data_IF_086399320022
#
_entry.id   IF_086399320022
#
_cell.length_a   1.000
_cell.length_b   1.000
_cell.length_c   1.000
_cell.angle_alpha   90.00
_cell.angle_beta   90.00
_cell.angle_gamma   90.00
#
_symmetry.space_group_name_H-M   'P 1'
#
loop_
_entity.id
_entity.type
_entity.pdbx_description
1 polymer ?
#
# COMPACT_ATOMS: atom_id res chain seq x y z
N UNK A 1 3.45 5.79 6.97
CA UNK A 1 2.18 5.27 7.79
C UNK A 1 1.30 6.46 8.16
N UNK A 2 1.82 7.72 7.68
CA UNK A 2 0.70 8.87 7.82
C UNK A 2 -0.67 8.65 6.76
N UNK A 3 -0.75 8.13 5.84
CA UNK A 3 -2.12 8.15 5.52
C UNK A 3 -3.01 7.08 6.09
N UNK A 4 -2.32 5.70 6.48
CA UNK A 4 -2.88 4.66 7.42
C UNK A 4 -4.01 5.31 8.24
N UNK A 5 -3.27 6.70 9.29
CA UNK A 5 -3.53 7.75 10.25
C UNK A 5 -4.55 8.49 10.21
N UNK A 6 -4.70 8.86 9.11
CA UNK A 6 -5.87 10.22 8.22
C UNK A 6 -6.67 9.20 7.41
N UNK A 7 -6.79 7.88 7.35
CA UNK A 7 -7.68 7.47 7.04
C UNK A 7 -8.58 6.87 8.37
N UNK A 8 -7.97 6.14 9.05
CA UNK A 8 -8.54 6.27 10.54
C UNK A 8 -9.30 7.61 10.77
N UNK A 9 -9.04 8.48 10.91
CA UNK A 9 -9.16 9.62 11.55
C UNK A 9 -10.25 9.95 11.35
N UNK A 10 -10.19 10.06 9.32
CA UNK A 10 -11.59 10.92 8.67
C UNK A 10 -12.90 9.83 8.51
N UNK A 11 -12.78 8.39 8.65
CA UNK A 11 -13.52 7.96 9.20
C UNK A 11 -14.19 7.84 10.41
N UNK A 12 -13.39 8.12 11.41
CA UNK A 12 -13.97 8.61 13.13
C UNK A 12 -14.66 9.85 13.24
N UNK A 13 -14.08 10.64 12.32
CA UNK A 13 -14.75 12.19 12.37
C UNK A 13 -16.37 12.17 11.84
N UNK A 14 -16.44 11.42 10.87
CA UNK A 14 -17.96 11.33 10.00
C UNK A 14 -19.11 9.93 11.03
N UNK A 15 -18.31 8.81 11.92
CA UNK A 15 -18.72 8.58 12.85
C UNK A 15 -19.25 9.77 13.60
N UNK A 16 -18.41 10.24 14.56
CA UNK A 16 -18.86 11.43 15.46
C UNK A 16 -20.02 12.39 14.80
N UNK A 17 -20.24 12.64 14.05
CA UNK A 17 -20.87 13.24 13.05
C UNK A 17 -22.57 12.87 12.98
N UNK A 18 -22.37 11.21 13.31
CA UNK A 18 -23.65 10.33 13.61
C UNK A 18 -23.69 9.74 11.98
N UNK A 19 -22.95 9.81 11.38
CA UNK A 19 -22.99 8.96 10.05
C UNK A 19 -22.86 7.84 10.36
N UNK A 20 -24.17 6.55 9.61
CA UNK A 20 -23.67 5.56 9.63
C UNK A 20 -23.33 5.37 8.42
N UNK A 21 -23.74 5.65 7.32
CA UNK A 21 -23.17 5.39 5.75
C UNK A 21 -23.00 6.53 5.36
N UNK A 22 -22.17 6.30 4.09
CA UNK A 22 -21.69 7.73 3.49
C UNK A 22 -21.76 7.28 2.20
N UNK A 23 -21.73 8.55 0.98
CA UNK A 23 -21.57 8.19 -0.32
C UNK A 23 -20.13 8.36 -0.63
N UNK A 24 -19.23 7.11 -1.39
CA UNK A 24 -18.17 7.05 -1.92
C UNK A 24 -17.57 8.55 -2.43
N UNK A 25 -18.10 9.23 -2.94
CA UNK A 25 -17.47 10.04 -3.85
C UNK A 25 -16.93 11.51 -2.63
N UNK A 26 -18.14 11.59 -1.30
CA UNK A 26 -17.91 12.47 -0.37
C UNK A 26 -17.19 11.39 0.49
N UNK A 27 -17.10 10.49 1.04
CA UNK A 27 -15.65 10.18 1.39
C UNK A 27 -14.27 10.41 0.91
N UNK A 28 -14.29 10.40 -0.62
CA UNK A 28 -13.25 11.17 -1.11
C UNK A 28 -13.44 12.53 -1.61
N UNK A 29 -14.58 12.95 -1.14
CA UNK A 29 -14.63 14.53 -1.42
C UNK A 29 -13.00 15.18 -2.05
N UNK A 30 -12.55 15.70 -2.65
CA UNK A 30 -11.62 16.63 -3.19
C UNK A 30 -10.42 15.96 -3.71
N UNK A 31 -10.47 14.48 -3.88
CA UNK A 31 -10.09 13.91 -4.59
C UNK A 31 -10.25 14.38 -5.98
N UNK A 32 -9.39 14.05 -7.24
CA UNK A 32 -9.82 13.36 -8.84
C UNK A 32 -10.28 12.54 -8.99
N UNK A 33 -11.29 12.12 -9.67
CA UNK A 33 -12.10 10.87 -10.19
C UNK A 33 -11.92 10.62 -11.66
N UNK A 34 -11.61 9.17 -11.44
CA UNK A 34 -11.93 8.36 -12.72
C UNK A 34 -13.79 8.86 -13.26
N UNK A 35 -13.98 8.90 -14.68
CA UNK A 35 -15.11 8.64 -15.29
C UNK A 35 -15.72 7.67 -14.49
N UNK A 36 -15.50 6.29 -14.25
CA UNK A 36 -16.66 4.85 -13.84
C UNK A 36 -15.83 4.65 -12.74
N UNK A 37 -15.88 5.70 -11.75
CA UNK A 37 -15.85 5.83 -9.98
C UNK A 37 -17.23 5.16 -9.24
N UNK A 38 -17.26 4.33 -8.59
CA UNK A 38 -17.94 3.62 -7.95
C UNK A 38 -18.75 4.17 -7.38
N UNK A 39 -19.96 4.54 -8.10
CA UNK A 39 -21.44 5.05 -7.17
C UNK A 39 -22.14 3.74 -5.90
N UNK A 40 -21.13 4.52 -5.03
CA UNK A 40 -21.89 3.00 -4.02
C UNK A 40 -21.99 4.06 -2.53
N UNK A 41 -22.74 3.61 -1.54
CA UNK A 41 -22.48 3.68 -0.37
C UNK A 41 -22.00 3.42 1.08
N UNK A 42 -20.90 3.24 1.16
CA UNK A 42 -20.42 2.17 2.54
C UNK A 42 -20.92 2.33 3.64
N UNK A 43 -20.93 1.44 4.38
CA UNK A 43 -21.07 1.52 5.89
C UNK A 43 -20.09 1.75 7.37
N UNK A 44 -19.93 2.89 7.40
CA UNK A 44 -19.06 3.05 8.58
C UNK A 44 -19.00 2.87 9.93
N UNK A 45 -17.74 1.65 9.84
CA UNK A 45 -17.25 0.93 11.31
C UNK A 45 -17.51 1.76 12.38
N UNK A 46 -17.81 1.32 13.72
CA UNK A 46 -17.79 2.39 15.17
C UNK A 46 -16.65 2.77 15.20
N UNK A 47 -16.47 4.12 15.56
CA UNK A 47 -15.57 4.76 16.54
C UNK A 47 -14.66 4.01 16.95
N UNK A 48 -14.79 2.72 17.65
CA UNK A 48 -14.37 2.69 19.21
C UNK A 48 -13.71 1.10 18.61
N UNK A 49 -13.65 0.90 17.11
CA UNK A 49 -13.60 -0.60 16.48
C UNK A 49 -11.89 -0.22 15.39
N UNK A 50 -12.36 1.26 15.36
CA UNK A 50 -11.20 1.54 14.08
C UNK A 50 -9.54 1.10 14.75
N UNK A 51 -8.92 0.42 13.93
CA UNK A 51 -7.64 -0.38 14.35
C UNK A 51 -6.98 0.25 13.27
N UNK A 52 -5.21 0.29 13.44
CA UNK A 52 -4.32 0.38 12.61
C UNK A 52 -3.13 -0.98 12.23
N UNK A 53 -3.08 -2.02 11.55
CA UNK A 53 -1.81 -3.03 11.47
C UNK A 53 -1.52 -3.08 10.56
N UNK A 54 0.00 -3.50 10.77
CA UNK A 54 0.99 -3.90 9.73
C UNK A 54 0.81 -5.20 9.57
N UNK A 55 0.86 -5.60 8.03
CA UNK A 55 0.81 -7.07 7.56
C UNK A 55 2.69 -7.59 7.81
N UNK A 56 2.46 -8.65 8.10
CA UNK A 56 3.47 -9.63 7.95
C UNK A 56 4.30 -10.12 6.40
N UNK A 57 3.31 -10.31 6.06
CA UNK A 57 3.38 -10.32 4.34
C UNK A 57 2.86 -9.81 3.61
N UNK A 58 3.21 -10.12 1.94
CA UNK A 58 2.42 -8.94 1.33
C UNK A 58 0.79 -9.39 1.13
N UNK A 59 0.20 -8.52 0.86
CA UNK A 59 -1.42 -8.68 0.55
C UNK A 59 -1.85 -8.49 -0.65
N UNK A 60 -2.23 -9.00 -1.59
CA UNK A 60 -3.14 -10.23 -1.69
C UNK A 60 -1.52 -11.27 -2.21
N UNK A 61 -1.49 -12.03 -0.81
CA UNK A 61 -0.34 -12.89 -1.12
C UNK A 61 -0.60 -14.17 -1.98
N UNK A 62 0.78 -14.35 -3.00
CA UNK A 62 0.53 -14.70 -4.35
C UNK A 62 -0.47 -16.20 -4.44
N UNK A 63 -1.51 -15.83 -4.84
CA UNK A 63 -2.25 -17.24 -5.31
C UNK A 63 -1.70 -17.16 -6.80
N UNK A 64 -1.54 -17.62 -7.39
CA UNK A 64 -1.19 -17.84 -8.91
C UNK A 64 0.26 -17.55 -9.30
N UNK A 65 1.27 -18.18 -8.44
CA UNK A 65 2.29 -19.16 -9.31
C UNK A 65 1.15 -20.14 -9.55
N UNK A 66 0.52 -20.39 -11.01
CA UNK A 66 0.01 -21.55 -11.70
C UNK A 66 0.69 -23.06 -11.43
N UNK A 67 0.31 -23.63 -9.84
CA UNK A 67 0.72 -25.05 -10.17
C UNK A 67 0.43 -25.52 -11.66
N UNK A 68 1.10 -25.96 -12.79
CA UNK A 68 1.12 -26.56 -13.41
C UNK A 68 1.18 -28.24 -12.78
N UNK A 69 0.22 -28.64 -12.69
CA UNK A 69 0.04 -29.63 -12.00
C UNK A 69 0.23 -31.04 -12.91
N UNK A 70 1.70 -31.28 -13.54
CA UNK A 70 2.23 -32.39 -14.13
C UNK A 70 2.04 -33.44 -12.74
N UNK A 71 1.26 -33.98 -12.71
CA UNK A 71 0.92 -35.22 -11.87
C UNK A 71 1.93 -36.51 -13.00
N UNK A 72 3.08 -36.29 -12.44
CA UNK A 72 4.39 -37.80 -12.94
C UNK A 72 4.21 -38.28 -11.32
N UNK A 73 2.78 -39.24 -11.62
CA UNK A 73 3.08 -40.28 -10.77
C UNK A 73 3.50 -41.41 -11.77
N UNK A 74 5.16 -41.77 -11.60
CA UNK A 74 4.81 -43.25 -11.70
C UNK A 74 6.09 -43.86 -10.78
N UNK A 75 5.77 -44.27 -9.44
CA UNK A 75 7.19 -45.09 -8.58
C UNK A 75 7.69 -46.07 -9.04
N UNK A 76 9.25 -45.91 -9.22
CA UNK A 76 10.42 -46.71 -9.37
C UNK A 76 10.06 -48.16 -9.85
N UNK A 77 11.48 -48.59 -10.54
CA UNK A 77 11.43 -49.76 -10.47
C UNK A 77 13.30 -49.83 -11.14
N UNK A 78 14.25 -50.49 -10.31
CA UNK A 78 15.65 -50.71 -10.76
C UNK A 78 15.69 -51.74 -11.65
N UNK A 79 16.56 -52.00 -12.23
CA UNK A 79 17.37 -53.18 -12.87
C UNK A 79 18.78 -52.70 -13.58
N UNK A 80 19.66 -53.43 -13.04
CA UNK A 80 21.06 -53.09 -13.89
C UNK A 80 21.30 -53.76 -15.21
N UNK A 81 22.23 -53.40 -16.29
CA UNK A 81 23.49 -54.39 -16.32
C UNK A 81 24.27 -53.56 -17.53
N UNK A 82 25.57 -53.48 -16.86
CA UNK A 82 26.43 -53.90 -17.85
C UNK A 82 27.22 -53.23 -19.64
N UNK A 83 28.82 -52.92 -19.44
CA UNK A 83 29.31 -53.04 -20.37
C UNK A 83 29.28 -52.05 -21.45
N UNK A 84 30.29 -51.30 -21.73
CA UNK A 84 31.72 -51.55 -21.68
C UNK A 84 32.60 -50.10 -22.65
N UNK A 85 34.20 -50.08 -21.71
CA UNK A 85 35.23 -49.13 -22.65
C UNK A 85 35.39 -48.45 -23.62
N UNK A 86 35.87 -46.95 -23.34
CA UNK A 86 37.37 -46.96 -23.29
C UNK A 86 37.95 -46.26 -24.72
N UNK A 87 38.76 -45.17 -24.08
CA UNK A 87 39.60 -44.37 -25.14
C UNK A 87 39.04 -42.99 -24.74
N UNK A 88 40.30 -42.23 -23.51
CA UNK A 88 41.79 -41.80 -23.48
C UNK A 88 42.05 -40.78 -24.21
N UNK A 89 42.69 -39.88 -23.78
CA UNK A 89 43.93 -39.07 -24.13
C UNK A 89 43.47 -37.81 -25.53
N UNK A 90 44.09 -36.83 -25.10
CA UNK A 90 45.18 -35.61 -24.55
C UNK A 90 45.35 -34.56 -24.79
N UNK A 91 45.59 -33.61 -24.15
CA UNK A 91 46.89 -32.60 -24.48
C UNK A 91 46.21 -31.31 -24.29
N UNK A 92 46.43 -30.25 -23.83
CA UNK A 92 47.42 -29.79 -23.29
C UNK A 92 47.42 -28.51 -24.02
N UNK A 93 47.80 -27.22 -24.19
CA UNK A 93 48.44 -26.91 -22.54
C UNK A 93 48.73 -24.85 -23.18
N UNK A 94 48.43 -24.19 -21.83
CA UNK A 94 49.28 -23.41 -21.89
C UNK A 94 48.41 -21.62 -22.39
N UNK A 95 48.39 -20.45 -21.43
CA UNK A 95 49.28 -19.71 -20.98
C UNK A 95 48.80 -18.92 -20.01
N UNK A 96 50.15 -18.77 -19.07
CA UNK A 96 49.82 -17.81 -17.69
C UNK A 96 50.11 -16.69 -18.06
N UNK A 97 49.95 -15.51 -16.64
CA UNK A 97 50.84 -14.63 -16.37
C UNK A 97 50.27 -13.86 -16.19
N UNK A 98 50.44 -12.55 -14.94
CA UNK A 98 50.94 -12.47 -13.44
C UNK A 98 50.85 -11.18 -13.14
N UNK A 99 50.21 -11.37 -11.76
CA UNK A 99 50.05 -10.38 -10.58
C UNK A 99 49.87 -8.98 -10.85
N UNK A 100 49.31 -8.50 -10.05
CA UNK A 100 49.80 -7.28 -9.01
C UNK A 100 48.93 -6.83 -8.15
N UNK A 101 49.61 -6.23 -6.74
CA UNK A 101 48.76 -6.14 -5.54
C UNK A 101 48.14 -5.84 -5.07
N UNK A 102 48.05 -5.61 -3.90
CA UNK A 102 47.18 -5.01 -3.00
C UNK A 102 46.53 -3.30 -2.87
N UNK A 103 45.28 -3.50 -2.24
CA UNK A 103 44.72 -2.68 -1.41
C UNK A 103 43.75 -2.99 -0.59
N UNK A 104 44.13 -3.54 0.69
CA UNK A 104 43.54 -3.25 2.10
C UNK A 104 42.42 -2.24 2.25
N UNK A 105 41.26 -1.85 1.74
CA UNK A 105 40.14 -1.26 2.07
C UNK A 105 39.42 -1.68 2.95
N UNK A 106 39.81 -1.49 4.41
CA UNK A 106 38.39 -2.11 5.29
C UNK A 106 37.26 -1.26 5.01
N UNK A 107 36.30 -2.65 4.49
CA UNK A 107 35.13 -2.51 4.87
C UNK A 107 34.59 -2.36 6.50
N UNK A 108 34.35 -1.07 7.15
CA UNK A 108 34.02 -0.99 7.75
C UNK A 108 31.93 -1.32 7.78
N UNK A 109 31.65 -2.44 6.75
CA UNK A 109 30.31 -2.57 6.86
C UNK A 109 30.17 -2.44 8.38
N UNK A 110 29.81 -1.73 9.00
CA UNK A 110 28.43 -1.33 10.04
C UNK A 110 27.19 -2.34 9.14
N UNK A 111 26.92 -3.39 9.02
CA UNK A 111 25.93 -4.16 8.87
C UNK A 111 25.00 -3.56 9.88
N UNK A 112 24.08 -2.70 10.16
CA UNK A 112 22.67 -2.37 10.45
C UNK A 112 22.06 -3.40 10.70
N UNK A 113 22.28 -4.52 11.45
CA UNK A 113 21.21 -5.63 11.65
C UNK A 113 19.83 -4.64 11.65
N UNK A 114 18.84 -5.50 11.12
CA UNK A 114 17.49 -5.00 11.12
C UNK A 114 16.47 -4.81 11.87
N UNK A 115 17.23 -5.99 13.53
CA UNK A 115 16.47 -5.60 14.59
C UNK A 115 16.59 -4.05 15.10
N UNK A 116 17.68 -3.44 14.79
CA UNK A 116 17.65 -1.98 15.54
C UNK A 116 16.32 -1.11 15.05
N UNK A 117 15.93 -1.49 14.21
CA UNK A 117 14.95 -0.69 13.03
C UNK A 117 13.44 -0.85 14.31
N UNK A 118 13.56 -2.02 15.19
CA UNK A 118 12.58 -2.46 15.82
C UNK A 118 11.72 -2.11 16.82
N UNK A 119 13.06 -1.24 17.30
CA UNK A 119 12.58 -0.32 18.45
C UNK A 119 11.87 0.77 18.52
N UNK A 120 11.30 1.36 17.59
CA UNK A 120 10.27 2.51 18.00
C UNK A 120 8.72 1.94 17.17
N UNK A 121 8.07 0.86 17.29
CA UNK A 121 6.77 1.21 17.31
C UNK A 121 6.03 0.67 18.18
N UNK A 122 5.56 1.19 19.16
CA UNK A 122 4.50 0.40 20.17
C UNK A 122 2.75 0.60 19.97
N UNK A 123 2.72 0.68 18.34
CA UNK A 123 1.34 1.26 18.11
C UNK A 123 0.64 0.55 17.24
N UNK A 124 1.06 -0.38 16.72
CA UNK A 124 0.44 -1.62 15.70
C UNK A 124 0.86 -3.10 16.43
N UNK A 125 -0.52 -3.80 15.76
CA UNK A 125 -1.20 -5.23 15.84
C UNK A 125 0.06 -5.28 14.31
N UNK A 126 1.02 -6.51 14.56
CA UNK A 126 1.26 -7.09 13.51
C UNK A 126 0.49 -8.47 13.46
N UNK A 127 -0.42 -8.86 11.93
CA UNK A 127 -0.93 -10.22 11.48
C UNK A 127 -0.30 -10.24 10.08
N UNK A 128 -0.66 -11.37 10.36
CA UNK A 128 -0.02 -12.10 9.06
C UNK A 128 -0.87 -12.37 7.82
N UNK A 129 -2.33 -12.06 8.15
CA UNK A 129 -3.03 -11.71 6.98
C UNK A 129 -4.55 -11.26 7.48
N UNK A 130 -4.92 -10.40 6.60
CA UNK A 130 -6.54 -10.22 6.77
C UNK A 130 -7.33 -11.82 6.65
N UNK A 131 -7.89 -11.93 7.44
CA UNK A 131 -8.26 -13.29 8.00
C UNK A 131 -9.33 -13.49 6.23
N UNK A 132 -10.19 -14.40 5.78
CA UNK A 132 -10.43 -15.05 5.02
C UNK A 132 -11.98 -14.72 4.98
N UNK A 133 -12.41 -14.07 6.55
CA UNK A 133 -14.05 -13.61 6.68
C UNK A 133 -13.12 -12.03 6.40
N UNK A 134 -13.61 -11.27 5.75
CA UNK A 134 -13.39 -9.90 5.16
C UNK A 134 -14.37 -9.15 6.13
N UNK A 135 -15.45 -9.76 7.01
CA UNK A 135 -16.47 -9.22 7.54
C UNK A 135 -15.85 -9.06 9.29
N UNK A 136 -14.63 -9.38 9.53
CA UNK A 136 -13.96 -9.47 10.79
C UNK A 136 -13.02 -8.21 10.49
N UNK A 137 -12.78 -7.83 9.28
CA UNK A 137 -11.65 -6.97 8.93
C UNK A 137 -11.94 -5.69 8.76
N UNK A 138 -13.21 -5.18 8.53
CA UNK A 138 -13.72 -4.10 8.31
C UNK A 138 -13.67 -2.75 9.32
N UNK A 139 -13.04 -2.99 10.18
CA UNK A 139 -12.38 -1.57 11.03
C UNK A 139 -11.32 -1.34 11.30
N UNK A 140 -10.44 -2.91 10.38
CA UNK A 140 -9.33 -2.30 10.02
C UNK A 140 -8.48 -1.05 8.80
N UNK A 141 -7.57 -0.58 8.95
CA UNK A 141 -6.65 -0.38 7.93
C UNK A 141 -5.52 -1.15 8.37
N UNK A 142 -5.03 -1.57 7.33
CA UNK A 142 -3.91 -2.29 6.77
C UNK A 142 -2.92 -1.73 6.12
N UNK A 143 -1.79 -1.79 6.65
CA UNK A 143 -0.37 -1.13 6.28
C UNK A 143 0.22 -2.45 5.81
N UNK A 144 0.68 -2.71 4.09
CA UNK A 144 1.52 -3.52 3.11
C UNK A 144 2.74 -4.01 3.66
N UNK A 145 2.87 -4.75 3.50
CA UNK A 145 4.64 -5.00 3.48
C UNK A 145 5.53 -4.59 2.48
N UNK A 146 6.68 -4.16 2.35
CA UNK A 146 7.44 -3.94 1.10
C UNK A 146 7.36 -4.51 -0.14
N UNK A 147 6.72 -3.87 -1.12
CA UNK A 147 6.80 -5.10 -2.75
C UNK A 147 5.98 -5.62 -2.89
N UNK A 148 4.47 -5.18 -2.11
CA UNK A 148 3.10 -5.67 -2.49
C UNK A 148 2.43 -4.26 -3.67
N UNK A 149 1.53 -4.95 -4.21
CA UNK A 149 1.22 -3.85 -5.27
C UNK A 149 0.44 -2.72 -5.00
N UNK A 150 0.40 -2.62 -3.78
CA UNK A 150 -0.37 -1.46 -2.81
C UNK A 150 0.27 -1.53 -1.34
N UNK A 151 0.21 -0.37 -0.90
CA UNK A 151 0.84 0.49 0.40
C UNK A 151 0.00 0.04 1.85
N UNK A 152 -1.50 0.41 1.37
CA UNK A 152 -2.68 0.56 2.50
C UNK A 152 -3.51 0.23 1.89
N UNK A 153 -4.30 -0.77 2.38
CA UNK A 153 -5.71 -1.07 2.23
C UNK A 153 -6.57 -1.07 3.12
N UNK A 154 -8.05 -1.15 2.74
CA UNK A 154 -8.95 -1.13 3.84
C UNK A 154 -10.53 -1.62 3.24
N UNK A 155 -11.43 -2.75 3.97
CA UNK A 155 -12.76 -3.27 3.32
C UNK A 155 -13.21 -2.59 3.83
N UNK A 156 -14.50 -2.38 3.28
CA UNK A 156 -15.56 -1.13 3.43
C UNK A 156 -16.54 -2.63 3.46
N UNK A 157 -17.90 -2.19 4.07
CA UNK A 157 -19.03 -3.02 3.87
C UNK A 157 -19.94 -1.77 2.82
N UNK A 158 -20.65 -1.88 2.20
CA UNK A 158 -21.50 -1.85 0.80
C UNK A 158 -22.89 -2.22 1.31
N UNK A 159 -23.35 -1.66 -0.03
CA UNK A 159 -25.54 -2.46 0.34
C UNK A 159 -24.92 -3.22 -0.64
N UNK A 160 -26.12 -4.20 0.32
CA UNK A 160 -26.41 -6.05 -0.15
C UNK A 160 -25.34 -6.84 0.10
N UNK A 161 -24.73 -6.67 1.28
CA UNK A 161 -23.90 -7.13 1.96
C UNK A 161 -22.34 -7.68 1.48
N UNK A 162 -22.27 -6.56 0.63
CA UNK A 162 -21.02 -6.47 -0.33
C UNK A 162 -20.37 -5.71 0.18
N UNK A 163 -19.22 -5.89 -0.36
CA UNK A 163 -17.60 -5.25 0.08
C UNK A 163 -17.00 -4.57 -1.00
N UNK A 164 -16.25 -3.28 -0.59
CA UNK A 164 -14.99 -2.68 -1.05
C UNK A 164 -14.15 -2.37 -0.74
N UNK A 165 -13.15 -2.74 -1.75
CA UNK A 165 -11.62 -2.81 -1.46
C UNK A 165 -11.23 -1.46 -1.65
N UNK A 166 -10.53 -0.78 -0.66
CA UNK A 166 -9.68 0.54 -0.66
C UNK A 166 -8.61 0.55 -1.26
N UNK A 167 -7.94 -0.06 -2.14
CA UNK A 167 -6.57 0.27 -2.13
C UNK A 167 -5.93 1.32 -2.33
N UNK A 168 -4.52 1.65 -1.78
CA UNK A 168 -4.05 2.63 -1.65
C UNK A 168 -2.86 2.56 -2.10
N UNK A 169 -2.40 3.37 -2.94
CA UNK A 169 -0.79 3.57 -3.91
C UNK A 169 -0.35 4.86 -3.73
N UNK A 170 0.77 4.45 -2.94
CA UNK A 170 1.49 5.87 -2.73
C UNK A 170 2.95 5.94 -3.51
N UNK A 171 2.69 7.54 -3.81
CA UNK A 171 4.30 7.86 -5.07
C UNK A 171 4.64 8.93 -4.29
N UNK A 172 5.85 8.63 -3.36
CA UNK A 172 6.06 9.99 -2.85
C UNK A 172 7.75 10.33 -3.12
N UNK A 173 8.46 11.02 -3.52
CA UNK A 173 9.72 11.60 -4.02
C UNK A 173 9.82 11.98 -2.81
N UNK A 174 11.27 11.48 -2.64
CA UNK A 174 11.97 12.13 -1.06
C UNK A 174 12.59 13.40 -1.70
N UNK A 175 12.87 14.59 -0.83
CA UNK A 175 13.66 15.85 -1.26
C UNK A 175 15.19 16.00 -1.11
N UNK A 176 16.15 14.46 -0.77
CA UNK A 176 17.21 14.02 -1.27
C UNK A 176 17.44 13.32 -2.31
N UNK A 177 16.38 13.39 -3.29
CA UNK A 177 16.72 12.40 -4.73
C UNK A 177 17.04 13.85 -5.27
N UNK A 178 18.13 13.17 -6.30
CA UNK A 178 19.00 14.40 -7.43
C UNK A 178 18.34 14.28 -8.65
N UNK A 179 17.25 13.08 -8.46
CA UNK A 179 16.37 13.01 -9.91
C UNK A 179 14.54 12.84 -8.98
N UNK A 180 13.83 13.60 -9.01
CA UNK A 180 12.49 13.61 -8.81
C UNK A 180 11.71 12.79 -9.38
N UNK A 181 10.71 11.67 -8.76
CA UNK A 181 9.99 10.96 -9.68
C UNK A 181 9.02 11.90 -9.81
N UNK A 182 8.77 11.67 -11.58
CA UNK A 182 7.84 12.06 -12.43
C UNK A 182 6.58 10.88 -12.48
N UNK A 183 5.23 11.20 -12.33
CA UNK A 183 4.49 10.81 -12.31
C UNK A 183 3.86 10.79 -13.76
N UNK A 184 3.89 9.63 -14.80
CA UNK A 184 3.39 9.80 -16.02
C UNK A 184 2.16 9.07 -16.17
N UNK A 185 1.60 8.96 -17.43
CA UNK A 185 0.94 7.72 -17.80
C UNK A 185 1.45 6.60 -17.69
N UNK A 186 2.27 6.13 -17.98
CA UNK A 186 2.65 5.00 -18.09
C UNK A 186 2.75 4.14 -16.70
N UNK A 187 3.23 5.35 -15.75
CA UNK A 187 3.69 4.44 -14.26
C UNK A 187 2.39 4.10 -13.86
N UNK A 188 1.31 5.46 -13.85
CA UNK A 188 0.37 5.20 -13.23
C UNK A 188 -0.60 3.64 -14.40
N UNK A 189 -0.37 3.77 -15.33
CA UNK A 189 -1.08 2.68 -16.13
C UNK A 189 -0.33 1.45 -15.34
N UNK A 190 0.82 1.19 -15.43
CA UNK A 190 1.71 0.25 -14.51
C UNK A 190 0.97 -0.26 -13.25
N UNK A 191 0.92 0.97 -12.43
CA UNK A 191 0.27 0.54 -11.13
C UNK A 191 -0.86 0.11 -10.81
N UNK A 192 -1.97 0.89 -11.84
CA UNK A 192 -3.10 0.62 -11.63
C UNK A 192 -3.54 -0.99 -12.28
N UNK A 193 -2.37 -1.42 -13.12
CA UNK A 193 -2.80 -2.39 -13.88
C UNK A 193 -2.37 -4.48 -12.64
N UNK A 194 -1.12 -3.65 -11.88
CA UNK A 194 -0.47 -4.41 -10.97
C UNK A 194 -2.07 -4.84 -10.27
N UNK A 195 -2.53 -3.69 -9.62
CA UNK A 195 -4.01 -3.06 -8.95
C UNK A 195 -4.82 -4.38 -9.14
N UNK A 196 -5.27 -3.99 -10.41
CA UNK A 196 -6.52 -4.64 -11.05
C UNK A 196 -6.15 -6.21 -11.34
N UNK A 197 -4.84 -6.80 -11.41
CA UNK A 197 -4.61 -8.20 -11.39
C UNK A 197 -4.58 -8.61 -10.12
N UNK A 198 -3.95 -7.93 -9.22
CA UNK A 198 -4.10 -8.67 -7.61
C UNK A 198 -5.38 -8.21 -7.47
N UNK A 199 -6.03 -7.81 -7.19
CA UNK A 199 -7.88 -7.39 -7.34
C UNK A 199 -8.29 -8.54 -7.28
N UNK A 200 -8.10 -9.48 -8.46
CA UNK A 200 -8.44 -10.72 -8.69
C UNK A 200 -8.63 -11.83 -7.58
N UNK A 201 -7.64 -11.52 -6.47
CA UNK A 201 -7.54 -12.48 -5.52
C UNK A 201 -7.99 -11.94 -4.20
N UNK A 202 -8.60 -10.56 -3.88
CA UNK A 202 -9.45 -9.93 -3.10
C UNK A 202 -10.61 -10.24 -2.74
N UNK A 203 -11.49 -10.66 -1.69
CA UNK A 203 -12.69 -11.11 -1.94
C UNK A 203 -14.08 -9.66 -1.87
N UNK A 204 -13.48 -8.90 -2.84
CA UNK A 204 -14.12 -7.87 -2.58
C UNK A 204 -15.13 -7.08 -3.87
N UNK A 205 -16.09 -7.46 -4.20
CA UNK A 205 -17.18 -6.87 -5.32
C UNK A 205 -16.81 -6.17 -6.01
N UNK A 206 -16.48 -4.76 -5.26
CA UNK A 206 -16.20 -3.61 -5.60
C UNK A 206 -14.27 -3.14 -5.22
N UNK A 207 -13.80 -2.57 -5.72
CA UNK A 207 -12.42 -1.57 -5.53
C UNK A 207 -12.22 -0.34 -6.13
N UNK A 208 -11.45 -0.08 -5.61
CA UNK A 208 -11.14 1.58 -5.62
C UNK A 208 -9.54 1.60 -5.76
N UNK A 209 -8.73 1.92 -6.71
CA UNK A 209 -7.00 2.59 -6.28
C UNK A 209 -7.43 4.05 -6.37
N UNK A 210 -7.15 4.61 -5.14
CA UNK A 210 -6.77 5.81 -4.33
C UNK A 210 -4.88 5.77 -4.25
N UNK A 211 -4.75 6.47 -5.82
CA UNK A 211 -3.62 7.02 -6.07
C UNK A 211 -2.96 8.09 -5.10
N UNK A 212 -2.28 8.32 -4.25
CA UNK A 212 -1.53 9.48 -3.24
C UNK A 212 -0.26 9.61 -4.13
N UNK A 213 0.00 11.23 -4.19
CA UNK A 213 1.49 11.50 -4.93
C UNK A 213 1.72 13.02 -4.46
N UNK A 214 3.29 13.40 -3.88
CA UNK A 214 3.56 14.31 -3.73
C UNK A 214 4.88 15.32 -5.25
N UNK A 215 5.03 13.87 -6.05
CA UNK A 215 5.61 13.97 -6.56
C UNK A 215 4.84 14.83 -8.13
N UNK A 216 5.98 15.16 -8.97
CA UNK A 216 5.27 16.37 -9.89
C UNK A 216 5.16 15.35 -11.13
N UNK A 217 3.75 15.78 -11.86
CA UNK A 217 3.16 15.13 -13.01
C UNK A 217 2.88 15.87 -14.41
N UNK A 218 3.80 14.87 -15.20
CA UNK A 218 3.31 15.36 -16.60
C UNK A 218 2.55 14.24 -17.12
N UNK A 219 1.67 14.86 -18.12
CA UNK A 219 0.58 14.42 -18.98
C UNK A 219 -0.37 13.26 -18.49
N UNK A 220 -0.52 13.16 -17.60
CA UNK A 220 -1.19 12.11 -16.44
C UNK A 220 -3.00 12.82 -16.83
N UNK A 221 -3.62 11.14 -16.91
CA UNK A 221 -5.03 11.58 -17.38
C UNK A 221 -6.06 10.15 -16.44
N UNK A 222 -6.09 10.77 -15.41
CA UNK A 222 -6.77 9.24 -14.47
C UNK A 222 -7.93 8.78 -15.44
N UNK A 223 -8.81 9.61 -16.16
CA UNK A 223 -10.23 10.03 -15.82
C UNK A 223 -10.63 8.43 -16.95
N UNK A 224 -9.90 7.67 -17.78
CA UNK A 224 -9.53 6.78 -19.30
C UNK A 224 -9.72 5.07 -18.17
N UNK A 225 -8.84 5.29 -17.15
CA UNK A 225 -8.87 3.90 -16.36
C UNK A 225 -10.13 4.00 -14.88
N UNK A 226 -10.70 2.61 -14.89
CA UNK A 226 -11.58 3.16 -14.16
C UNK A 226 -11.41 2.45 -12.92
N UNK A 227 -12.49 3.11 -11.35
CA UNK A 227 -12.02 2.92 -10.31
C UNK A 227 -10.74 3.43 -9.79
N UNK A 228 -10.58 4.61 -10.18
CA UNK A 228 -9.61 4.98 -9.54
C UNK A 228 -10.03 6.59 -9.34
N UNK A 229 -9.09 7.30 -7.64
CA UNK A 229 -9.12 8.31 -7.85
C UNK A 229 -7.69 8.88 -7.39
N UNK A 230 -7.31 10.12 -7.54
CA UNK A 230 -6.02 10.55 -7.72
C UNK A 230 -5.80 12.25 -6.68
N UNK A 231 -5.21 12.21 -5.78
CA UNK A 231 -4.82 12.93 -4.71
C UNK A 231 -3.26 13.53 -4.95
N UNK A 232 -2.74 14.81 -5.81
CA UNK A 232 -1.92 15.09 -6.30
C UNK A 232 -1.27 16.40 -4.88
N UNK A 233 -0.27 17.16 -4.84
CA UNK A 233 0.23 17.61 -4.23
C UNK A 233 -1.04 18.51 -4.43
N UNK A 234 -1.67 19.23 -5.67
CA UNK A 234 -2.43 20.09 -5.65
C UNK A 234 -3.89 19.82 -4.98
N UNK A 235 -3.85 18.51 -4.88
CA UNK A 235 -5.36 18.48 -4.28
C UNK A 235 -5.30 18.08 -2.46
N UNK A 236 -3.57 18.09 -1.91
CA UNK A 236 -3.35 18.15 -0.86
C UNK A 236 -3.99 18.91 0.46
N UNK A 237 -4.18 20.03 0.01
CA UNK A 237 -4.87 21.06 0.86
C UNK A 237 -6.18 21.13 0.56
N UNK A 238 -6.86 21.00 -0.61
CA UNK A 238 -8.68 20.51 0.02
C UNK A 238 -9.02 19.03 0.44
N UNK A 239 -8.04 18.14 0.14
CA UNK A 239 -8.01 16.66 0.45
C UNK A 239 -7.97 16.26 2.25
N UNK A 240 -6.76 16.41 2.36
CA UNK A 240 -6.56 16.49 4.10
C UNK A 240 -6.89 17.74 4.59
N UNK A 241 -6.29 19.11 3.82
CA UNK A 241 -6.30 20.49 4.02
C UNK A 241 -5.42 20.87 5.30
N UNK A 242 -5.40 22.45 5.65
CA UNK A 242 -4.32 22.74 5.78
C UNK A 242 -3.00 21.70 7.16
N UNK A 243 -3.89 21.59 7.95
CA UNK A 243 -3.09 21.18 9.10
C UNK A 243 -2.35 19.58 8.82
N UNK A 244 -3.21 18.80 8.16
CA UNK A 244 -2.60 17.28 7.77
C UNK A 244 -1.66 17.40 6.08
N UNK A 245 -1.92 18.50 5.37
CA UNK A 245 -1.77 18.69 4.00
C UNK A 245 0.46 18.72 4.83
N UNK A 246 -0.11 19.90 5.62
CA UNK A 246 1.37 20.29 5.31
C UNK A 246 2.14 19.01 6.44
N UNK A 247 1.35 18.22 7.12
CA UNK A 247 2.31 16.77 7.72
C UNK A 247 1.94 15.84 6.56
N UNK A 248 0.94 15.67 5.34
CA UNK A 248 1.63 14.57 4.30
C UNK A 248 2.35 14.86 3.32
N UNK A 249 2.84 16.50 3.06
CA UNK A 249 4.00 16.94 2.95
C UNK A 249 5.10 16.91 3.94
N UNK A 250 4.79 16.92 5.04
CA UNK A 250 6.38 16.24 6.03
C UNK A 250 6.36 14.96 6.09
N UNK A 251 5.39 14.05 6.12
CA UNK A 251 5.70 12.36 6.17
C UNK A 251 6.16 12.16 4.93
N UNK A 252 6.11 13.08 3.79
CA UNK A 252 6.58 12.86 2.35
C UNK A 252 7.96 13.06 2.35
N UNK A 253 8.80 13.73 3.54
CA UNK A 253 9.82 14.35 4.08
C UNK A 253 10.70 13.30 4.79
N UNK A 254 9.82 13.04 5.46
CA UNK A 254 10.18 12.45 7.12
C UNK A 254 9.30 10.98 7.43
N UNK A 255 9.83 10.25 8.46
CA UNK A 255 8.87 9.04 8.42
C UNK A 255 8.41 9.16 9.93
N UNK A 256 8.36 10.45 10.89
CA UNK A 256 8.01 10.54 12.16
C UNK A 256 6.98 11.59 12.08
N UNK A 257 5.81 11.12 12.84
CA UNK A 257 5.40 12.12 12.56
C UNK A 257 4.37 11.65 14.37
N UNK A 258 4.28 12.78 15.21
CA UNK A 258 3.35 12.67 16.45
C UNK A 258 2.04 13.60 16.19
N UNK A 259 1.04 13.29 16.60
CA UNK A 259 -0.73 13.55 15.74
C UNK A 259 -1.35 14.32 16.54
N UNK A 260 -1.28 14.23 18.19
CA UNK A 260 -2.25 14.56 19.11
C UNK A 260 -2.16 16.49 18.96
N UNK A 261 -2.74 17.37 18.55
CA UNK A 261 -3.24 18.41 18.59
C UNK A 261 -3.78 18.93 17.12
N UNK A 262 -4.58 18.73 17.26
CA UNK A 262 -5.93 19.38 16.04
C UNK A 262 -6.93 20.65 16.77
N UNK A 263 -7.10 21.63 16.39
CA UNK A 263 -7.73 22.79 16.67
C UNK A 263 -9.03 22.87 15.84
N UNK A 264 -10.68 23.48 16.87
CA UNK A 264 -11.41 23.05 16.20
C UNK A 264 -11.80 23.30 14.80
N UNK A 265 -11.15 24.25 14.15
CA UNK A 265 -11.06 24.97 12.83
C UNK A 265 -10.87 24.14 11.95
N UNK A 266 -9.36 23.51 12.61
CA UNK A 266 -8.85 22.46 11.58
C UNK A 266 -9.91 21.11 11.13
N UNK A 267 -11.60 21.26 11.25
CA UNK A 267 -12.35 20.14 11.02
C UNK A 267 -13.44 20.41 9.94
N UNK A 268 -13.25 22.26 9.60
CA UNK A 268 -13.67 22.98 8.66
C UNK A 268 -13.07 21.60 7.14
N UNK A 269 -12.02 21.38 7.14
CA UNK A 269 -11.48 20.66 6.40
C UNK A 269 -11.99 19.37 5.99
N UNK A 270 -13.40 19.08 6.32
CA UNK A 270 -13.77 18.16 5.98
C UNK A 270 -15.45 18.26 5.40
N UNK A 271 -15.11 19.49 5.18
CA UNK A 271 -16.87 20.41 4.84
C UNK A 271 -17.81 20.36 5.63
N UNK A 272 -16.86 19.93 7.04
CA UNK A 272 -18.28 19.82 8.21
C UNK A 272 -18.77 21.26 8.34
N UNK A 273 -20.04 21.36 9.26
CA UNK A 273 -20.75 22.89 9.02
C UNK A 273 -20.35 22.96 10.31
N UNK A 274 -20.65 24.14 10.43
CA UNK A 274 -20.17 24.65 12.16
C UNK A 274 -20.51 23.92 13.61
N UNK A 275 -21.67 23.46 13.12
CA UNK A 275 -22.61 22.79 13.86
C UNK A 275 -21.98 21.21 14.41
N UNK A 276 -21.39 20.52 13.36
CA UNK A 276 -20.82 19.37 13.24
C UNK A 276 -19.50 19.46 13.56
N UNK A 277 -18.69 20.81 13.61
CA UNK A 277 -17.60 20.82 14.00
C UNK A 277 -17.16 20.86 15.61
N UNK A 278 -18.33 21.37 16.51
CA UNK A 278 -18.33 22.19 17.82
C UNK A 278 -18.64 20.45 18.56
N UNK A 279 -19.84 19.50 17.68
CA UNK A 279 -19.84 18.08 18.27
C UNK A 279 -18.62 17.50 18.20
N UNK A 280 -17.49 17.58 16.98
CA UNK A 280 -16.35 16.96 17.78
C UNK A 280 -15.57 16.94 18.22
N UNK A 281 -16.05 18.58 18.39
CA UNK A 281 -14.90 19.40 19.89
C UNK A 281 -15.32 18.86 21.03
N UNK A 282 -16.37 18.62 21.67
CA UNK A 282 -17.11 18.45 22.22
C UNK A 282 -16.84 16.97 22.81
N UNK A 283 -16.32 15.97 21.88
CA UNK A 283 -16.70 14.74 22.04
C UNK A 283 -15.12 14.14 22.29
N UNK A 284 -13.98 15.43 22.06
CA UNK A 284 -12.44 14.96 21.86
C UNK A 284 -12.08 15.55 23.21
#
# INVERSE_FOLDING_TARGET
MFNAKFWALRLSLFCLLGYKKIDLGELFKNAKFSRRFPNVKVFLPKKEDLKICKLRHWYPGVGDKKEDNEIDTEDNKIDNNDNTKDDKMDNDENDEMENNEDDKMDNDDDEMNDDDMERVNENYTKIDYPYSDISKNISYTFCNTNGADWDIFRFLRIVNDKFLCIAQQMKITSVDTNKPMIINQDLFNNEHTKVTKAMKCVPAEEWILLFLTNSDMRDLTIKMKESNALVSRNEFLEFYGYTYASRVQFASTNEKIFINSTDENSLKILDFNKKERCRIYEEC
#
